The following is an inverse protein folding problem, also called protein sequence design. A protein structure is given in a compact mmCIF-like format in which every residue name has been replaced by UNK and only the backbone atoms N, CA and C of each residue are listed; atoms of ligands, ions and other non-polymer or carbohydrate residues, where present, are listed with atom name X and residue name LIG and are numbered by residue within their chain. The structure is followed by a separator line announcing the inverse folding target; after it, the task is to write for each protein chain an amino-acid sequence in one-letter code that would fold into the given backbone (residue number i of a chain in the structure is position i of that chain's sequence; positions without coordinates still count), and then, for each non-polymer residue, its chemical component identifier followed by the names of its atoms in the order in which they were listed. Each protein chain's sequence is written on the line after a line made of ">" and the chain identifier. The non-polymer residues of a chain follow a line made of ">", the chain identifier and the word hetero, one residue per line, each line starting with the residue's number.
data_IF_774972833024
#
_entry.id   IF_774972833024
#
_cell.length_a   1.000
_cell.length_b   1.000
_cell.length_c   1.000
_cell.angle_alpha   90.00
_cell.angle_beta   90.00
_cell.angle_gamma   90.00
#
_symmetry.space_group_name_H-M   'P 1'
#
loop_
_entity.id
_entity.type
_entity.pdbx_description
1 polymer ?
#
# COMPACT_ATOMS: atom_id res chain seq x y z
N UNK A 1 19.64 -18.23 -7.36
CA UNK A 1 19.07 -17.55 -9.32
C UNK A 1 18.65 -15.51 -8.82
N UNK A 2 18.80 -14.69 -7.04
CA UNK A 2 17.97 -14.07 -7.14
C UNK A 2 18.00 -12.41 -7.42
N UNK A 3 19.35 -12.41 -7.65
CA UNK A 3 20.26 -11.23 -8.40
C UNK A 3 20.26 -10.85 -9.47
N UNK A 4 19.73 -11.39 -10.67
CA UNK A 4 19.39 -10.70 -12.04
C UNK A 4 18.00 -10.16 -11.68
N UNK A 5 18.28 -8.77 -11.52
CA UNK A 5 17.54 -7.71 -11.81
C UNK A 5 16.38 -7.35 -12.68
N UNK A 6 15.32 -6.81 -12.68
CA UNK A 6 15.21 -6.63 -14.29
C UNK A 6 15.62 -6.66 -15.64
N UNK A 7 16.04 -6.93 -16.72
CA UNK A 7 16.60 -6.77 -18.03
C UNK A 7 16.12 -5.67 -18.73
N UNK A 8 14.82 -5.08 -18.30
CA UNK A 8 14.59 -4.10 -19.05
C UNK A 8 13.42 -3.19 -18.36
N UNK A 9 13.19 -2.06 -18.46
CA UNK A 9 12.54 -1.16 -18.09
C UNK A 9 11.29 -1.38 -17.65
N UNK A 10 10.89 -2.01 -19.14
CA UNK A 10 9.49 -2.87 -19.26
C UNK A 10 9.00 -3.81 -17.76
N UNK A 11 10.24 -5.02 -17.66
CA UNK A 11 9.99 -5.83 -16.73
C UNK A 11 10.10 -5.06 -15.10
N UNK A 12 10.68 -4.18 -14.99
CA UNK A 12 11.03 -3.87 -13.86
C UNK A 12 9.20 -2.85 -13.88
N UNK A 13 9.00 -2.66 -14.44
CA UNK A 13 7.59 -1.56 -14.43
C UNK A 13 6.61 -3.05 -14.19
N UNK A 14 6.70 -3.88 -14.81
CA UNK A 14 5.44 -5.22 -15.13
C UNK A 14 5.90 -6.15 -13.23
N UNK A 15 7.42 -6.39 -12.56
CA UNK A 15 7.67 -6.82 -11.67
C UNK A 15 7.13 -5.71 -10.29
N UNK A 16 7.08 -4.11 -10.60
CA UNK A 16 6.84 -3.45 -9.66
C UNK A 16 5.09 -3.32 -9.39
N UNK A 17 4.65 -3.37 -10.60
CA UNK A 17 2.91 -3.44 -10.48
C UNK A 17 2.21 -4.32 -9.77
N UNK A 18 3.32 -5.79 -10.08
CA UNK A 18 2.51 -6.67 -9.66
C UNK A 18 2.58 -7.22 -8.59
N UNK A 19 4.13 -7.22 -7.90
CA UNK A 19 4.83 -7.24 -6.51
C UNK A 19 4.20 -6.68 -5.61
N UNK A 20 4.62 -5.00 -5.91
CA UNK A 20 4.29 -3.85 -4.99
C UNK A 20 3.02 -3.31 -5.13
N UNK A 21 2.66 -2.92 -6.08
CA UNK A 21 1.78 -1.75 -6.54
C UNK A 21 0.16 -2.37 -6.41
N UNK A 22 -0.22 -4.31 -7.06
CA UNK A 22 -1.49 -4.53 -6.41
C UNK A 22 -1.70 -5.38 -5.00
N UNK A 23 -0.48 -5.66 -4.02
CA UNK A 23 -0.66 -5.63 -3.13
C UNK A 23 -0.85 -4.90 -1.99
N UNK A 24 -0.23 -3.78 -2.20
CA UNK A 24 -0.61 -2.31 -1.73
C UNK A 24 -1.96 -1.58 -1.88
N UNK A 25 -2.51 -1.83 -3.27
CA UNK A 25 -3.75 -1.55 -3.06
C UNK A 25 -5.04 -2.82 -2.66
N UNK A 26 -4.70 -3.76 -2.64
CA UNK A 26 -5.40 -5.12 -1.78
C UNK A 26 -5.32 -4.75 -0.45
N UNK A 27 -4.25 -4.25 0.35
CA UNK A 27 -4.29 -3.72 1.86
C UNK A 27 -4.48 -2.56 2.25
N UNK A 28 -4.23 -1.55 1.26
CA UNK A 28 -5.60 -0.06 1.20
C UNK A 28 -6.21 -0.28 1.10
N UNK A 29 -7.37 -1.23 0.11
CA UNK A 29 -8.24 -1.57 0.43
C UNK A 29 -8.94 -2.03 1.89
N UNK A 30 -8.35 -2.47 1.94
CA UNK A 30 -8.84 -3.36 3.29
C UNK A 30 -9.27 -2.53 4.40
N UNK A 31 -8.13 -2.37 4.60
CA UNK A 31 -7.58 -0.92 5.53
C UNK A 31 -8.92 0.11 5.95
N UNK A 32 -8.63 1.04 4.51
CA UNK A 32 -9.73 1.77 4.06
C UNK A 32 -11.28 1.17 4.34
N UNK A 33 -11.83 -0.10 4.06
CA UNK A 33 -12.94 -0.44 4.43
C UNK A 33 -13.12 -0.59 6.10
N UNK A 34 -12.48 -1.19 6.68
CA UNK A 34 -12.25 -1.30 8.37
C UNK A 34 -12.85 0.41 8.94
N UNK A 35 -11.59 1.23 8.36
CA UNK A 35 -12.05 2.60 8.64
C UNK A 35 -12.89 3.33 8.66
N UNK A 36 -13.32 2.97 7.53
CA UNK A 36 -14.19 4.20 7.02
C UNK A 36 -15.92 4.25 7.50
N UNK A 37 -15.69 2.88 8.30
CA UNK A 37 -16.96 2.83 9.21
C UNK A 37 -16.99 3.34 10.72
N UNK A 38 -15.08 3.79 11.09
CA UNK A 38 -15.55 4.45 12.55
C UNK A 38 -15.75 5.84 12.71
N UNK A 39 -16.46 6.26 13.90
CA UNK A 39 -17.08 7.49 14.05
C UNK A 39 -15.78 8.24 13.52
N UNK A 40 -14.58 7.67 13.98
CA UNK A 40 -13.16 8.98 13.64
C UNK A 40 -13.00 8.93 12.26
N UNK A 41 -13.23 8.48 10.99
CA UNK A 41 -13.78 8.60 9.74
C UNK A 41 -14.64 9.68 9.00
N UNK A 42 -15.97 8.95 10.07
CA UNK A 42 -17.25 9.76 9.06
C UNK A 42 -17.34 11.29 9.88
N UNK A 43 -16.84 11.17 11.05
CA UNK A 43 -16.95 13.04 12.13
C UNK A 43 -15.84 14.01 11.68
N UNK A 44 -13.99 12.98 11.77
CA UNK A 44 -13.25 13.86 11.54
C UNK A 44 -12.87 14.20 10.30
N UNK A 45 -12.51 13.23 9.29
CA UNK A 45 -12.03 12.94 7.91
C UNK A 45 -12.82 13.75 6.77
N UNK A 46 -14.09 13.13 6.68
CA UNK A 46 -15.19 13.39 5.90
C UNK A 46 -15.45 14.93 5.87
N UNK A 47 -15.46 15.64 6.58
CA UNK A 47 -15.36 17.14 6.45
C UNK A 47 -14.19 17.82 6.00
N UNK A 48 -13.16 17.71 6.29
CA UNK A 48 -12.50 18.18 5.68
C UNK A 48 -11.44 18.11 4.89
N UNK A 49 -11.05 18.21 3.24
CA UNK A 49 -10.32 17.89 2.52
C UNK A 49 -8.80 17.67 2.68
N UNK A 50 -8.63 18.48 3.79
CA UNK A 50 -7.34 18.53 3.72
C UNK A 50 -6.85 17.05 4.94
N UNK A 51 -7.53 17.21 5.39
CA UNK A 51 -7.98 16.30 6.29
C UNK A 51 -7.73 14.30 5.63
N UNK A 52 -8.79 14.28 4.63
CA UNK A 52 -9.25 13.72 3.37
C UNK A 52 -7.33 13.06 3.00
N UNK A 53 -7.05 14.09 2.67
CA UNK A 53 -5.54 14.05 1.96
C UNK A 53 -5.12 13.09 2.44
N UNK A 54 -4.34 13.50 4.16
CA UNK A 54 -3.39 13.36 5.06
C UNK A 54 -3.91 11.79 5.31
N UNK A 55 -4.97 11.58 5.43
CA UNK A 55 -5.68 10.02 5.80
C UNK A 55 -5.58 9.00 4.61
N UNK A 56 -5.35 9.47 3.20
CA UNK A 56 -4.47 9.10 2.04
C UNK A 56 -3.32 8.30 2.09
N UNK A 57 -2.57 9.60 2.27
CA UNK A 57 -1.17 9.49 2.34
C UNK A 57 -0.71 8.48 3.27
N UNK A 58 -0.67 8.71 4.45
CA UNK A 58 -1.31 7.41 5.99
C UNK A 58 -1.29 6.52 5.16
N UNK A 59 -2.45 6.26 4.90
CA UNK A 59 -2.98 4.82 3.83
C UNK A 59 -1.90 4.39 3.05
N UNK A 60 -1.81 4.98 2.48
CA UNK A 60 -0.34 4.47 1.34
C UNK A 60 0.62 4.24 2.13
N UNK A 61 1.39 5.15 2.55
CA UNK A 61 2.69 4.37 3.53
C UNK A 61 2.41 3.42 4.52
N UNK A 62 1.30 3.68 4.92
CA UNK A 62 1.13 1.83 5.85
C UNK A 62 1.17 0.93 4.64
N UNK A 63 0.67 0.64 3.57
CA UNK A 63 0.37 -0.22 2.71
C UNK A 63 1.85 -0.73 2.12
N UNK A 64 2.57 0.21 1.67
CA UNK A 64 3.80 0.08 1.43
C UNK A 64 4.88 -0.36 2.45
N UNK A 65 4.65 -0.40 3.79
CA UNK A 65 5.54 -0.74 4.75
C UNK A 65 4.96 -2.05 4.92
N UNK A 66 3.79 -2.24 5.01
CA UNK A 66 2.92 -3.86 5.31
C UNK A 66 3.90 -4.65 3.96
N UNK A 67 4.07 -3.94 2.72
CA UNK A 67 3.98 -4.86 1.40
C UNK A 67 5.62 -5.36 1.71
N UNK A 68 6.78 -3.95 2.34
CA UNK A 68 7.82 -4.12 2.60
C UNK A 68 8.25 -5.60 3.62
N UNK A 69 7.22 -5.21 4.90
CA UNK A 69 7.78 -5.99 5.73
C UNK A 69 7.08 -7.41 5.84
N UNK A 70 6.44 -7.78 4.66
CA UNK A 70 5.69 -8.89 4.05
C UNK A 70 6.69 -9.77 3.23
N UNK A 71 7.61 -8.94 2.21
CA UNK A 71 8.70 -9.30 1.73
C UNK A 71 9.61 -9.53 2.43
N UNK A 72 10.16 -9.06 3.51
CA UNK A 72 11.22 -9.09 4.39
C UNK A 72 10.80 -10.47 4.89
N UNK A 73 9.99 -10.65 5.51
CA UNK A 73 9.52 -12.00 6.50
C UNK A 73 9.59 -12.93 5.56
N UNK A 74 9.04 -12.69 4.09
CA UNK A 74 8.80 -14.38 3.50
C UNK A 74 9.76 -14.15 2.96
N UNK A 75 10.77 -13.17 2.19
CA UNK A 75 12.10 -13.36 1.34
C UNK A 75 13.25 -14.04 2.38
N UNK A 76 13.49 -14.34 3.57
CA UNK A 76 14.11 -15.23 4.49
C UNK A 76 13.70 -16.18 4.92
N UNK A 77 12.62 -17.21 4.07
CA UNK A 77 12.34 -18.25 3.88
C UNK A 77 12.61 -19.09 2.60
#
# INVERSE_FOLDING_TARGET
>A
MFLSGPSSFLDFVYIFLLFMLLPCLFFGGIIHSFFKDSIFYKTIIKINLLRKVLYYIVLVISSVLICILSFYIFGEI
#
